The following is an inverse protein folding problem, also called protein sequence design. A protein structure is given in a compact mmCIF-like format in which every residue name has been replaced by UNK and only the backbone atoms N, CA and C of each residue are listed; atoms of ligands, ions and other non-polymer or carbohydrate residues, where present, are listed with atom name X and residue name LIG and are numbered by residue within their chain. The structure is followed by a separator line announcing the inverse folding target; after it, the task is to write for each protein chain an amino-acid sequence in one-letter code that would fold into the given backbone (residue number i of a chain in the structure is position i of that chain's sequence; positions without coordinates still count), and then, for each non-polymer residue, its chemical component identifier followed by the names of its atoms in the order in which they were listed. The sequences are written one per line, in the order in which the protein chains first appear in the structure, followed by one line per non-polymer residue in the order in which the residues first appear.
data_IF_313239701313
#
_entry.id   IF_313239701313
#
_cell.length_a   1.000
_cell.length_b   1.000
_cell.length_c   1.000
_cell.angle_alpha   90.00
_cell.angle_beta   90.00
_cell.angle_gamma   90.00
#
_symmetry.space_group_name_H-M   'P 1'
#
loop_
_entity.id
_entity.type
_entity.pdbx_description
1 polymer ?
#
# COMPACT_ATOMS: atom_id res chain seq x y z
N UNK A 1 3.60 -79.35 0.77
CA UNK A 1 3.41 -78.14 0.53
C UNK A 1 1.88 -77.41 0.95
N UNK A 2 2.05 -77.08 1.79
CA UNK A 2 1.72 -75.73 2.98
C UNK A 2 1.12 -74.76 2.96
N UNK A 3 0.13 -74.71 3.54
CA UNK A 3 -0.12 -73.44 4.19
C UNK A 3 -0.11 -72.05 3.29
N UNK A 4 -1.79 -71.01 3.34
CA UNK A 4 -1.93 -69.72 3.44
C UNK A 4 -2.99 -69.57 3.76
N UNK A 5 -3.04 -68.78 5.50
CA UNK A 5 -3.90 -68.53 6.61
C UNK A 5 -4.70 -67.17 5.56
N UNK A 6 -6.04 -67.15 5.75
CA UNK A 6 -6.14 -65.77 5.46
C UNK A 6 -6.42 -64.72 6.71
N UNK A 7 -6.11 -63.64 6.22
CA UNK A 7 -5.96 -62.48 7.41
C UNK A 7 -7.51 -61.58 7.23
N UNK A 8 -8.37 -61.75 8.27
CA UNK A 8 -9.37 -60.15 8.49
C UNK A 8 -9.00 -59.46 7.44
N UNK A 9 -10.03 -59.11 7.39
CA UNK A 9 -10.45 -57.09 7.27
C UNK A 9 -12.11 -57.17 7.29
N UNK A 10 -12.29 -55.87 8.18
CA UNK A 10 -13.56 -55.65 8.66
C UNK A 10 -14.69 -55.17 7.70
N UNK A 11 -15.78 -55.18 7.72
CA UNK A 11 -16.57 -54.72 6.44
C UNK A 11 -17.68 -53.13 8.01
N UNK A 12 -16.73 -52.27 6.98
CA UNK A 12 -17.12 -51.01 7.31
C UNK A 12 -18.61 -50.58 6.66
N UNK A 13 -19.38 -50.14 7.32
CA UNK A 13 -20.54 -49.55 6.80
C UNK A 13 -20.38 -48.32 5.47
N UNK A 14 -20.81 -49.25 4.07
CA UNK A 14 -20.53 -48.27 2.53
C UNK A 14 -21.75 -47.97 2.62
N UNK A 15 -22.11 -46.34 2.38
CA UNK A 15 -22.83 -45.70 2.13
C UNK A 15 -23.39 -45.98 0.29
N UNK A 16 -23.58 -46.31 -0.28
CA UNK A 16 -24.12 -46.20 -1.86
C UNK A 16 -23.25 -45.29 -2.60
N UNK A 17 -22.09 -45.48 -3.42
CA UNK A 17 -21.27 -44.48 -3.87
C UNK A 17 -22.02 -44.47 -5.59
N UNK A 18 -22.27 -43.38 -6.44
CA UNK A 18 -22.18 -43.78 -7.54
C UNK A 18 -21.29 -43.32 -8.76
N UNK A 19 -20.09 -43.59 -9.16
CA UNK A 19 -19.14 -42.99 -9.63
C UNK A 19 -18.79 -43.73 -11.44
N UNK A 20 -19.61 -43.03 -12.19
CA UNK A 20 -19.49 -43.39 -13.77
C UNK A 20 -17.60 -42.26 -13.93
N UNK A 21 -16.99 -43.30 -15.22
CA UNK A 21 -16.12 -42.70 -15.46
C UNK A 21 -16.06 -42.14 -17.02
N UNK A 22 -15.66 -40.86 -17.19
CA UNK A 22 -16.09 -39.99 -17.82
C UNK A 22 -15.83 -40.56 -19.59
N UNK A 23 -16.86 -41.01 -20.20
CA UNK A 23 -17.08 -41.60 -21.57
C UNK A 23 -16.76 -40.76 -22.61
N UNK A 24 -15.85 -40.54 -23.65
CA UNK A 24 -15.65 -39.63 -24.62
C UNK A 24 -16.75 -39.24 -25.74
N UNK A 25 -17.59 -38.59 -26.16
CA UNK A 25 -19.18 -38.32 -27.00
C UNK A 25 -18.40 -38.84 -28.08
N UNK A 26 -18.49 -39.65 -28.50
CA UNK A 26 -18.18 -40.15 -29.95
C UNK A 26 -19.04 -39.22 -31.01
N UNK A 27 -18.17 -38.52 -32.11
CA UNK A 27 -18.97 -37.80 -33.36
C UNK A 27 -19.35 -38.39 -34.28
N UNK A 28 -20.69 -38.97 -34.04
CA UNK A 28 -21.21 -39.51 -35.63
C UNK A 28 -21.30 -38.56 -36.73
N UNK A 29 -20.82 -38.87 -38.00
CA UNK A 29 -20.53 -38.31 -39.35
C UNK A 29 -22.09 -38.33 -39.82
N UNK A 30 -22.28 -36.96 -40.15
CA UNK A 30 -23.30 -36.84 -41.39
C UNK A 30 -22.66 -37.59 -42.66
N UNK A 31 -24.48 -37.79 -43.36
CA UNK A 31 -24.13 -38.27 -44.18
C UNK A 31 -23.77 -40.32 -44.79
N UNK A 32 -24.42 -40.63 -45.77
CA UNK A 32 -24.61 -41.67 -46.41
C UNK A 32 -23.98 -42.46 -47.23
N UNK A 33 -22.98 -43.39 -47.08
CA UNK A 33 -22.06 -44.29 -47.69
C UNK A 33 -21.84 -45.89 -47.31
N UNK A 34 -22.30 -46.70 -48.17
CA UNK A 34 -22.09 -48.26 -47.73
C UNK A 34 -21.10 -49.03 -47.36
N UNK A 35 -21.26 -50.14 -46.41
CA UNK A 35 -20.83 -51.16 -45.70
C UNK A 35 -19.55 -51.40 -46.84
N UNK A 36 -18.47 -52.18 -45.55
CA UNK A 36 -18.40 -53.40 -44.88
C UNK A 36 -18.78 -54.07 -44.00
N UNK A 37 -18.42 -55.25 -44.12
CA UNK A 37 -18.46 -56.40 -42.69
C UNK A 37 -17.31 -56.57 -41.48
N UNK A 38 -17.68 -55.86 -40.26
CA UNK A 38 -17.36 -56.72 -38.80
C UNK A 38 -18.12 -56.22 -37.88
N UNK A 39 -18.71 -57.52 -36.85
CA UNK A 39 -18.82 -57.55 -36.01
C UNK A 39 -19.20 -56.45 -34.80
N UNK A 40 -20.47 -56.27 -34.30
CA UNK A 40 -20.99 -55.49 -33.32
C UNK A 40 -22.75 -55.77 -33.17
N UNK A 41 -22.97 -56.32 -31.89
CA UNK A 41 -24.19 -56.30 -31.77
C UNK A 41 -25.31 -55.58 -32.38
N UNK A 42 -26.16 -56.13 -33.27
CA UNK A 42 -27.51 -55.68 -33.07
C UNK A 42 -28.29 -56.18 -31.96
N UNK A 43 -28.60 -54.38 -31.77
CA UNK A 43 -29.62 -54.24 -30.54
C UNK A 43 -30.66 -54.86 -30.98
N UNK A 44 -30.93 -55.92 -30.49
CA UNK A 44 -32.62 -56.31 -30.88
C UNK A 44 -33.73 -55.73 -29.42
N UNK A 45 -34.42 -54.93 -30.28
CA UNK A 45 -35.43 -54.50 -28.90
C UNK A 45 -36.37 -55.42 -28.58
N UNK A 46 -35.41 -55.80 -27.59
CA UNK A 46 -36.63 -56.78 -26.67
C UNK A 46 -38.15 -56.45 -26.31
N UNK A 47 -39.11 -56.76 -26.53
CA UNK A 47 -40.35 -56.54 -26.56
C UNK A 47 -40.73 -56.83 -24.63
N UNK A 48 -40.73 -55.41 -24.59
CA UNK A 48 -40.92 -55.03 -23.22
C UNK A 48 -41.98 -55.89 -22.77
N UNK A 49 -43.29 -56.42 -23.23
CA UNK A 49 -43.57 -57.91 -23.39
C UNK A 49 -43.57 -58.50 -21.91
N UNK A 50 -42.29 -58.75 -22.60
CA UNK A 50 -41.33 -60.08 -21.30
C UNK A 50 -40.83 -59.93 -20.59
N UNK A 51 -40.06 -58.52 -20.77
CA UNK A 51 -38.81 -57.93 -19.83
C UNK A 51 -39.50 -58.38 -18.24
N UNK A 52 -38.55 -58.93 -17.63
CA UNK A 52 -38.67 -59.51 -16.32
C UNK A 52 -38.65 -57.86 -14.98
N UNK A 53 -37.92 -57.27 -15.51
CA UNK A 53 -37.71 -55.57 -14.91
C UNK A 53 -38.99 -55.25 -15.22
N UNK A 54 -39.81 -55.05 -16.08
CA UNK A 54 -41.11 -53.85 -16.09
C UNK A 54 -42.38 -55.06 -15.15
N UNK A 55 -42.39 -54.75 -13.80
CA UNK A 55 -43.50 -54.79 -12.68
C UNK A 55 -44.77 -54.49 -13.62
N UNK A 56 -45.67 -55.86 -13.88
CA UNK A 56 -46.91 -55.55 -14.56
C UNK A 56 -48.80 -55.50 -13.57
N UNK A 57 -48.26 -54.40 -12.58
CA UNK A 57 -49.60 -54.51 -11.71
C UNK A 57 -49.44 -53.50 -10.57
N UNK A 58 -50.90 -53.41 -9.85
CA UNK A 58 -50.16 -52.57 -9.23
C UNK A 58 -49.07 -52.73 -7.49
N UNK A 59 -48.31 -51.53 -7.31
CA UNK A 59 -47.10 -51.52 -6.81
C UNK A 59 -46.93 -51.38 -5.20
N UNK A 60 -48.22 -51.52 -4.63
CA UNK A 60 -48.64 -51.28 -3.13
C UNK A 60 -48.27 -52.90 -2.64
N UNK A 61 -48.35 -54.10 -3.22
CA UNK A 61 -48.28 -55.46 -2.46
C UNK A 61 -46.72 -55.68 -2.55
N UNK A 62 -45.39 -55.48 -2.73
CA UNK A 62 -44.35 -55.93 -2.67
C UNK A 62 -43.69 -55.27 -1.40
N UNK A 63 -43.56 -56.65 -0.09
CA UNK A 63 -43.14 -56.55 0.50
C UNK A 63 -41.29 -56.66 0.61
N UNK A 64 -40.71 -55.00 0.28
CA UNK A 64 -39.70 -54.77 -0.24
C UNK A 64 -38.74 -55.02 1.47
N UNK A 65 -38.47 -56.44 1.44
CA UNK A 65 -37.55 -56.45 2.96
C UNK A 65 -36.21 -56.08 2.32
N UNK A 66 -35.24 -55.62 3.14
CA UNK A 66 -34.04 -55.35 2.82
C UNK A 66 -33.27 -56.45 1.99
N UNK A 67 -32.43 -56.08 1.39
CA UNK A 67 -30.91 -56.84 0.61
C UNK A 67 -30.13 -57.54 1.44
N UNK A 68 -29.97 -57.36 2.57
CA UNK A 68 -28.98 -57.91 4.10
C UNK A 68 -29.92 -59.06 4.73
N UNK A 69 -30.85 -58.74 4.72
CA UNK A 69 -31.55 -59.66 5.84
C UNK A 69 -31.57 -61.37 4.87
N UNK A 70 -30.43 -62.33 5.61
CA UNK A 70 -30.29 -63.33 5.54
C UNK A 70 -31.73 -63.99 5.77
N UNK A 71 -32.25 -64.83 4.95
CA UNK A 71 -33.34 -65.47 5.82
C UNK A 71 -33.31 -66.53 7.02
N UNK A 72 -33.48 -66.26 8.11
CA UNK A 72 -33.09 -67.14 9.05
C UNK A 72 -32.92 -69.09 8.81
N UNK A 73 -32.07 -69.65 9.55
CA UNK A 73 -31.97 -71.05 8.42
C UNK A 73 -32.83 -72.03 8.96
N UNK A 74 -33.97 -71.75 9.96
CA UNK A 74 -34.76 -72.17 10.47
C UNK A 74 -36.24 -71.92 9.19
N UNK A 75 -36.38 -70.69 8.71
CA UNK A 75 -37.44 -70.71 7.64
C UNK A 75 -37.36 -71.28 6.28
N UNK A 76 -35.95 -71.31 6.09
CA UNK A 76 -35.28 -72.15 4.98
C UNK A 76 -35.44 -73.81 5.04
N UNK A 77 -35.37 -73.99 6.27
CA UNK A 77 -35.28 -75.28 6.61
C UNK A 77 -37.11 -75.79 6.16
N UNK A 78 -37.72 -74.89 7.26
CA UNK A 78 -39.57 -75.02 7.06
C UNK A 78 -39.59 -74.86 5.69
N UNK A 79 -39.38 -73.77 4.35
CA UNK A 79 -39.68 -74.07 2.81
C UNK A 79 -38.99 -74.76 2.13
N UNK A 80 -37.99 -75.01 2.23
CA UNK A 80 -37.58 -77.04 1.92
C UNK A 80 -38.26 -78.11 2.59
N UNK A 81 -38.40 -78.19 3.41
CA UNK A 81 -39.66 -79.54 4.34
C UNK A 81 -40.82 -79.12 3.81
N UNK A 82 -41.55 -78.08 3.15
CA UNK A 82 -43.10 -77.81 2.63
C UNK A 82 -42.51 -78.59 1.06
N UNK A 83 -41.64 -77.65 0.60
CA UNK A 83 -41.30 -78.19 -1.01
C UNK A 83 -41.03 -79.28 -1.07
N UNK A 84 -40.89 -80.44 -0.11
CA UNK A 84 -40.22 -81.51 -0.02
C UNK A 84 -41.58 -82.40 0.05
N UNK A 85 -42.34 -81.81 0.79
CA UNK A 85 -43.51 -82.41 1.09
C UNK A 85 -44.61 -81.98 0.33
N UNK A 86 -44.72 -81.46 -0.45
CA UNK A 86 -45.86 -81.02 -1.47
C UNK A 86 -44.64 -81.61 -2.61
N UNK A 87 -43.46 -81.97 -2.78
CA UNK A 87 -43.14 -82.84 -4.05
C UNK A 87 -43.32 -84.28 -3.78
N UNK A 88 -43.41 -84.73 -2.89
CA UNK A 88 -43.67 -86.06 -2.34
C UNK A 88 -45.27 -86.07 -2.36
N UNK A 89 -45.94 -85.28 -1.99
CA UNK A 89 -47.32 -85.55 -2.02
C UNK A 89 -47.72 -85.73 -3.94
N UNK A 90 -47.02 -84.62 -4.98
CA UNK A 90 -47.33 -84.86 -6.24
C UNK A 90 -47.05 -86.06 -6.61
N UNK A 91 -45.46 -86.55 -6.07
CA UNK A 91 -44.99 -87.95 -6.49
C UNK A 91 -46.17 -89.07 -6.48
N UNK A 92 -46.75 -88.99 -5.15
CA UNK A 92 -47.58 -90.27 -4.20
C UNK A 92 -48.84 -89.92 -5.78
N UNK A 93 -49.51 -88.76 -6.00
CA UNK A 93 -50.60 -88.59 -6.82
C UNK A 93 -49.91 -89.30 -7.88
N UNK A 94 -48.74 -88.98 -9.04
CA UNK A 94 -48.52 -89.48 -9.96
C UNK A 94 -48.64 -90.63 -9.71
N UNK A 95 -48.04 -91.55 -8.86
CA UNK A 95 -48.02 -93.07 -8.75
C UNK A 95 -49.46 -93.49 -8.43
N UNK A 96 -50.09 -92.86 -7.90
CA UNK A 96 -51.83 -93.88 -8.01
C UNK A 96 -52.47 -93.55 -9.40
N UNK A 97 -51.76 -92.64 -10.36
CA UNK A 97 -52.52 -92.90 -11.83
C UNK A 97 -51.77 -93.91 -12.14
N UNK A 98 -52.83 -94.89 -13.06
CA UNK A 98 -52.96 -96.60 -13.61
C UNK A 98 -52.32 -95.67 -14.86
N UNK A 99 -50.84 -95.72 -15.25
CA UNK A 99 -49.96 -95.04 -16.78
C UNK A 99 -50.98 -96.29 -17.34
N UNK A 100 -51.26 -96.10 -18.35
CA UNK A 100 -51.95 -96.52 -19.80
C UNK A 100 -50.89 -95.93 -20.92
N UNK A 101 -50.64 -97.22 -21.05
CA UNK A 101 -48.84 -97.59 -22.14
C UNK A 101 -48.98 -96.34 -23.28
N UNK A 102 -47.53 -96.15 -24.08
CA UNK A 102 -47.37 -95.25 -24.77
C UNK A 102 -48.01 -95.99 -26.52
N UNK A 103 -48.63 -94.79 -26.71
CA UNK A 103 -49.23 -94.89 -28.30
C UNK A 103 -48.25 -95.52 -29.60
N UNK A 104 -48.28 -96.63 -30.33
CA UNK A 104 -47.89 -97.01 -31.26
C UNK A 104 -47.47 -96.24 -32.40
N UNK A 105 -46.27 -96.12 -33.21
CA UNK A 105 -46.17 -94.86 -34.34
C UNK A 105 -47.07 -94.95 -35.00
N UNK A 106 -47.80 -93.91 -35.81
CA UNK A 106 -48.55 -94.16 -37.04
C UNK A 106 -50.09 -94.10 -36.54
N UNK A 107 -50.74 -93.96 -35.23
CA UNK A 107 -52.05 -93.93 -34.96
C UNK A 107 -51.84 -92.91 -33.57
N UNK A 108 -53.13 -92.14 -33.45
CA UNK A 108 -53.01 -90.65 -32.87
C UNK A 108 -54.11 -91.31 -31.58
N UNK A 109 -54.04 -91.72 -30.54
CA UNK A 109 -54.91 -92.01 -29.34
C UNK A 109 -56.01 -90.36 -29.48
N UNK A 110 -57.35 -90.67 -29.50
CA UNK A 110 -58.51 -89.93 -28.87
C UNK A 110 -58.75 -90.41 -27.70
N UNK A 111 -58.90 -89.28 -26.70
CA UNK A 111 -59.65 -89.22 -25.44
C UNK A 111 -61.21 -89.63 -25.59
N UNK A 112 -61.23 -90.87 -25.50
CA UNK A 112 -63.36 -91.27 -25.15
C UNK A 112 -63.60 -91.03 -23.76
N UNK A 113 -64.76 -90.45 -24.00
CA UNK A 113 -65.34 -89.72 -22.30
C UNK A 113 -66.08 -91.27 -21.71
N UNK A 114 -64.51 -91.66 -21.09
CA UNK A 114 -65.00 -92.60 -19.51
C UNK A 114 -65.04 -92.40 -18.63
N UNK A 115 -65.32 -91.42 -17.95
CA UNK A 115 -66.30 -90.57 -16.98
C UNK A 115 -67.59 -91.12 -16.89
N UNK A 116 -68.17 -91.42 -15.62
CA UNK A 116 -69.21 -92.10 -15.44
C UNK A 116 -70.54 -90.99 -15.96
N UNK A 117 -70.79 -91.49 -16.96
CA UNK A 117 -72.03 -90.21 -17.32
C UNK A 117 -73.44 -90.48 -17.05
N UNK A 118 -73.44 -91.11 -15.99
CA UNK A 118 -75.20 -91.30 -14.84
C UNK A 118 -74.92 -90.43 -13.65
N UNK A 119 -75.82 -89.83 -13.32
CA UNK A 119 -76.00 -89.09 -11.97
C UNK A 119 -77.24 -90.54 -11.66
N UNK A 120 -76.51 -91.20 -10.32
CA UNK A 120 -77.68 -91.99 -9.66
C UNK A 120 -79.09 -91.03 -9.26
N UNK A 121 -80.51 -91.11 -9.54
CA UNK A 121 -81.31 -91.12 -9.25
C UNK A 121 -82.01 -91.75 -8.54
N UNK A 122 -82.03 -91.81 -7.01
CA UNK A 122 -82.84 -92.54 -6.43
C UNK A 122 -84.26 -91.94 -6.10
N UNK A 123 -85.09 -92.19 -6.67
CA UNK A 123 -86.24 -92.04 -6.34
C UNK A 123 -87.02 -92.52 -6.91
N UNK A 124 -88.12 -93.35 -5.90
CA UNK A 124 -88.97 -94.26 -6.13
C UNK A 124 -90.22 -94.46 -5.19
N UNK A 125 -90.98 -94.13 -5.18
CA UNK A 125 -92.60 -94.04 -5.40
C UNK A 125 -93.50 -94.70 -4.11
N UNK A 126 -94.82 -94.35 -4.39
CA UNK A 126 -95.66 -94.10 -3.21
C UNK A 126 -96.69 -95.07 -2.38
N UNK A 127 -97.22 -94.92 -1.60
CA UNK A 127 -98.88 -95.58 -1.09
C UNK A 127 -99.37 -96.65 -0.91
N UNK A 128 -99.93 -96.76 0.43
CA UNK A 128 -100.75 -96.34 1.10
C UNK A 128 -100.97 -97.98 2.46
N UNK A 129 -101.35 -97.50 3.51
CA UNK A 129 -102.30 -97.96 4.36
C UNK A 129 -102.38 -98.23 5.60
N UNK A 130 -103.74 -98.12 6.47
CA UNK A 130 -104.11 -97.31 7.51
C UNK A 130 -103.92 -98.67 8.37
N UNK A 131 -103.77 -97.87 10.13
CA UNK A 131 -103.90 -98.05 11.08
C UNK A 131 -103.89 -99.52 11.35
N UNK A 132 -103.28 -100.12 12.12
CA UNK A 132 -103.38 -100.67 14.10
C UNK A 132 -102.16 -101.04 14.41
N UNK A 133 -101.83 -100.87 15.37
CA UNK A 133 -100.76 -101.14 16.88
C UNK A 133 -100.67 -103.39 16.26
N UNK A 134 -99.30 -103.02 16.45
CA UNK A 134 -98.60 -104.61 17.14
C UNK A 134 -97.41 -104.42 17.15
N UNK A 135 -96.46 -104.38 18.64
CA UNK A 135 -95.63 -103.59 19.12
C UNK A 135 -94.18 -104.67 18.46
N UNK A 136 -93.49 -103.94 17.26
CA UNK A 136 -92.32 -104.71 16.96
C UNK A 136 -90.96 -104.42 17.67
N UNK A 137 -90.07 -104.97 18.22
CA UNK A 137 -89.23 -104.84 19.36
C UNK A 137 -88.00 -103.74 18.64
N UNK A 138 -87.85 -102.66 18.51
CA UNK A 138 -86.93 -101.97 18.64
C UNK A 138 -85.56 -102.45 18.85
N UNK A 139 -85.01 -102.75 17.71
CA UNK A 139 -83.22 -102.73 17.91
C UNK A 139 -82.44 -101.49 18.97
N UNK A 140 -82.00 -102.14 20.29
CA UNK A 140 -81.65 -101.75 21.06
C UNK A 140 -80.15 -100.87 20.26
N UNK A 141 -80.06 -99.00 20.57
CA UNK A 141 -79.01 -98.23 19.99
C UNK A 141 -77.66 -99.46 20.54
N UNK A 142 -76.70 -99.25 19.20
CA UNK A 142 -75.36 -99.64 19.76
C UNK A 142 -74.89 -99.60 20.66
N UNK A 143 -74.69 -100.36 22.00
CA UNK A 143 -73.83 -99.99 23.18
C UNK A 143 -72.83 -98.87 22.56
N UNK A 144 -72.95 -97.99 23.48
CA UNK A 144 -72.04 -96.98 23.61
C UNK A 144 -70.36 -97.75 23.89
N UNK A 145 -69.36 -97.37 23.41
CA UNK A 145 -68.45 -97.94 23.64
C UNK A 145 -67.54 -97.81 24.78
N UNK A 146 -67.34 -98.07 25.48
CA UNK A 146 -66.84 -98.49 27.14
C UNK A 146 -65.24 -97.55 26.91
N UNK A 147 -65.03 -96.52 27.11
CA UNK A 147 -64.08 -95.58 27.56
C UNK A 147 -63.76 -95.70 29.15
N UNK A 148 -62.64 -96.59 29.19
CA UNK A 148 -61.93 -96.54 30.48
C UNK A 148 -61.86 -95.29 30.53
N UNK A 149 -62.38 -94.57 32.30
CA UNK A 149 -61.81 -93.20 32.51
C UNK A 149 -60.62 -93.60 32.70
N UNK A 150 -59.91 -92.57 32.87
CA UNK A 150 -58.72 -92.34 32.24
C UNK A 150 -58.04 -92.84 33.87
N UNK A 151 -57.43 -93.69 34.23
CA UNK A 151 -56.85 -93.78 35.92
C UNK A 151 -55.17 -93.60 36.00
N UNK A 152 -55.40 -92.02 36.39
CA UNK A 152 -54.27 -91.57 36.39
C UNK A 152 -54.28 -89.63 37.09
N UNK A 153 -53.65 -89.60 38.01
CA UNK A 153 -53.05 -88.28 38.51
C UNK A 153 -53.21 -86.96 37.65
N UNK A 154 -53.69 -86.87 37.09
CA UNK A 154 -52.79 -85.38 36.05
C UNK A 154 -52.31 -84.05 36.87
N UNK A 155 -50.93 -84.10 37.34
CA UNK A 155 -50.40 -83.43 38.03
C UNK A 155 -49.57 -82.50 37.24
N UNK A 156 -49.99 -81.08 36.85
CA UNK A 156 -49.48 -79.88 36.36
C UNK A 156 -48.28 -79.28 37.66
N UNK A 157 -46.89 -79.26 36.69
CA UNK A 157 -45.80 -78.52 37.86
C UNK A 157 -45.58 -77.12 37.04
N UNK A 158 -45.97 -75.94 37.37
CA UNK A 158 -45.68 -74.82 36.81
C UNK A 158 -44.57 -73.85 37.95
N UNK A 159 -43.52 -73.26 37.11
CA UNK A 159 -42.63 -72.56 38.41
C UNK A 159 -43.10 -71.58 38.43
N UNK A 160 -43.50 -70.41 39.38
CA UNK A 160 -43.95 -69.64 39.38
C UNK A 160 -43.11 -68.11 39.17
N UNK A 161 -43.02 -66.91 38.97
CA UNK A 161 -42.58 -65.58 38.97
C UNK A 161 -41.62 -65.59 40.15
N UNK A 162 -40.17 -65.67 40.27
CA UNK A 162 -39.81 -65.94 41.30
C UNK A 162 -38.94 -67.35 42.10
N UNK A 163 -39.57 -68.46 41.24
CA UNK A 163 -39.12 -69.12 42.16
C UNK A 163 -37.82 -70.08 41.65
N UNK A 164 -37.02 -69.59 40.95
CA UNK A 164 -35.55 -69.94 40.44
C UNK A 164 -34.88 -68.77 40.66
N UNK A 165 -35.55 -67.36 41.00
CA UNK A 165 -34.08 -66.16 40.85
C UNK A 165 -33.36 -66.13 41.88
N UNK A 166 -31.38 -66.21 41.33
CA UNK A 166 -30.72 -66.78 42.54
C UNK A 166 -29.89 -65.24 42.51
N UNK A 167 -29.96 -64.52 43.30
CA UNK A 167 -29.36 -62.97 43.44
C UNK A 167 -27.90 -62.77 43.10
N UNK A 168 -27.05 -63.77 43.70
CA UNK A 168 -25.88 -63.68 43.78
C UNK A 168 -25.31 -63.88 42.09
N UNK A 169 -25.69 -64.66 40.90
CA UNK A 169 -25.77 -64.61 39.82
C UNK A 169 -26.62 -63.18 39.03
N UNK A 170 -28.16 -63.12 39.85
CA UNK A 170 -28.77 -61.43 38.83
C UNK A 170 -27.65 -60.80 38.95
N UNK A 171 -27.41 -60.21 39.60
CA UNK A 171 -26.55 -58.87 40.86
C UNK A 171 -25.08 -58.59 40.42
N UNK A 172 -24.60 -59.66 39.42
CA UNK A 172 -23.23 -59.81 38.96
C UNK A 172 -22.91 -58.89 38.40
N UNK A 173 -23.62 -58.76 36.94
CA UNK A 173 -23.54 -57.97 35.62
C UNK A 173 -23.87 -56.70 35.75
N UNK A 174 -25.08 -56.03 36.94
CA UNK A 174 -25.09 -54.70 37.54
C UNK A 174 -23.94 -54.12 38.08
N UNK A 175 -23.41 -54.83 38.97
CA UNK A 175 -21.89 -54.58 39.80
C UNK A 175 -20.69 -54.44 38.55
N UNK A 176 -20.72 -55.10 37.96
CA UNK A 176 -19.78 -54.84 36.86
C UNK A 176 -20.13 -53.64 36.27
N UNK A 177 -20.80 -53.25 35.91
CA UNK A 177 -21.41 -52.40 35.40
C UNK A 177 -21.28 -50.94 36.18
N UNK A 178 -21.21 -51.10 37.22
CA UNK A 178 -21.48 -49.82 38.45
C UNK A 178 -20.08 -49.81 38.45
N UNK A 179 -18.90 -50.79 39.16
CA UNK A 179 -17.33 -51.19 39.52
C UNK A 179 -16.96 -50.42 38.07
N UNK A 180 -17.14 -50.86 37.00
CA UNK A 180 -16.03 -50.32 35.99
C UNK A 180 -17.07 -48.79 35.73
N UNK A 181 -18.30 -48.42 35.79
CA UNK A 181 -17.85 -47.49 34.97
C UNK A 181 -17.85 -46.03 36.24
N UNK A 182 -17.82 -46.55 37.52
CA UNK A 182 -17.57 -45.51 38.68
C UNK A 182 -15.80 -45.59 38.58
N UNK A 183 -15.25 -46.72 38.45
CA UNK A 183 -13.20 -46.69 38.19
C UNK A 183 -13.05 -45.46 36.00
N UNK A 184 -13.98 -46.20 35.67
CA UNK A 184 -13.92 -45.53 34.68
C UNK A 184 -14.10 -43.89 34.15
N UNK A 185 -15.21 -43.34 35.05
CA UNK A 185 -15.55 -41.91 35.31
C UNK A 185 -14.18 -41.57 36.08
N UNK A 186 -13.79 -42.20 37.37
CA UNK A 186 -12.73 -41.59 38.27
C UNK A 186 -11.74 -41.63 37.56
N UNK A 187 -11.10 -42.26 36.69
CA UNK A 187 -9.84 -42.15 35.79
C UNK A 187 -9.88 -41.01 34.80
N UNK A 188 -10.87 -40.66 34.00
CA UNK A 188 -11.14 -39.73 33.32
C UNK A 188 -10.69 -38.71 34.13
N UNK A 189 -11.66 -38.51 35.13
CA UNK A 189 -12.08 -37.41 35.97
C UNK A 189 -10.34 -36.91 36.56
N UNK A 190 -9.54 -37.82 36.89
CA UNK A 190 -8.22 -37.64 37.75
C UNK A 190 -7.01 -37.26 36.39
N UNK A 191 -7.20 -37.98 35.13
CA UNK A 191 -6.07 -37.51 34.38
C UNK A 191 -6.79 -35.84 33.93
N UNK A 192 -8.11 -35.38 33.46
CA UNK A 192 -8.50 -34.58 33.22
C UNK A 192 -7.73 -33.39 34.25
N UNK A 193 -7.79 -33.29 35.56
CA UNK A 193 -6.97 -32.66 36.87
C UNK A 193 -5.71 -32.36 36.61
N UNK A 194 -4.83 -33.44 36.45
CA UNK A 194 -3.48 -33.35 36.42
C UNK A 194 -3.14 -32.60 34.69
N UNK A 195 -3.93 -32.74 34.14
CA UNK A 195 -3.52 -32.29 32.37
C UNK A 195 -3.98 -30.41 33.15
N UNK A 196 -5.33 -30.58 33.61
CA UNK A 196 -5.22 -28.96 33.65
C UNK A 196 -4.45 -28.35 34.61
N UNK A 197 -3.83 -29.53 35.83
CA UNK A 197 -2.88 -29.00 36.40
C UNK A 197 -1.42 -28.54 35.71
N UNK A 198 -1.06 -29.16 34.98
CA UNK A 198 0.16 -28.81 33.88
C UNK A 198 -0.18 -27.74 33.25
N UNK A 199 -1.14 -27.38 32.31
CA UNK A 199 -1.54 -26.65 31.73
C UNK A 199 -1.55 -25.16 32.20
N UNK A 200 -1.88 -24.78 33.75
CA UNK A 200 -1.81 -24.12 34.49
C UNK A 200 -0.34 -23.50 35.26
N UNK A 201 0.55 -24.97 35.23
CA UNK A 201 1.83 -24.33 35.66
C UNK A 201 2.34 -23.90 34.89
N UNK A 202 2.28 -24.26 33.75
CA UNK A 202 3.10 -23.61 32.53
C UNK A 202 2.48 -22.19 31.96
N UNK A 203 1.23 -21.98 32.06
CA UNK A 203 1.22 -20.93 31.49
C UNK A 203 1.29 -19.42 32.91
N UNK A 204 1.52 -19.99 34.48
CA UNK A 204 2.26 -19.35 35.26
C UNK A 204 3.65 -19.04 35.29
N UNK A 205 4.34 -20.35 35.01
CA UNK A 205 5.44 -19.70 34.40
C UNK A 205 6.21 -18.72 33.16
N UNK A 206 5.19 -19.03 32.42
CA UNK A 206 5.45 -17.91 31.09
C UNK A 206 4.73 -16.76 31.21
N UNK A 207 3.48 -16.64 32.52
CA UNK A 207 3.78 -15.45 32.86
C UNK A 207 4.25 -14.61 33.54
N UNK A 208 5.04 -15.44 34.27
CA UNK A 208 6.44 -15.25 35.53
C UNK A 208 7.40 -14.91 34.66
N UNK A 209 7.76 -15.60 32.99
CA UNK A 209 9.03 -15.03 32.35
C UNK A 209 8.39 -13.69 31.46
N UNK A 210 7.58 -13.73 31.19
CA UNK A 210 7.30 -12.88 30.52
C UNK A 210 6.98 -11.44 31.02
N UNK A 211 6.32 -11.60 32.27
CA UNK A 211 6.50 -10.36 33.19
C UNK A 211 8.13 -9.65 33.98
N UNK A 212 8.94 -10.86 33.88
CA UNK A 212 10.44 -10.18 33.71
C UNK A 212 11.30 -9.50 32.96
N UNK A 213 10.88 -10.31 31.80
CA UNK A 213 11.56 -9.76 30.37
C UNK A 213 10.58 -8.37 29.70
N UNK A 214 9.63 -8.40 30.43
CA UNK A 214 8.45 -6.76 30.27
C UNK A 214 9.06 -5.57 31.43
N UNK A 215 9.17 -5.98 31.92
CA UNK A 215 9.87 -5.27 33.96
C UNK A 215 11.64 -4.74 32.94
N UNK A 216 12.11 -6.20 32.37
CA UNK A 216 13.54 -5.68 31.74
C UNK A 216 13.37 -5.01 30.61
N UNK A 217 12.79 -4.70 29.44
CA UNK A 217 12.27 -3.89 28.87
C UNK A 217 11.69 -2.37 29.01
N UNK A 218 11.46 -2.58 30.21
CA UNK A 218 11.34 -0.91 30.46
C UNK A 218 12.17 -0.39 31.03
N UNK A 219 13.25 -1.05 31.75
CA UNK A 219 13.97 -0.84 32.35
C UNK A 219 15.36 -0.08 31.24
N UNK A 220 15.52 -0.74 30.49
CA UNK A 220 16.35 -0.37 29.41
C UNK A 220 15.47 0.82 28.88
N UNK A 221 14.84 0.53 28.00
CA UNK A 221 13.55 1.64 27.54
C UNK A 221 13.95 3.08 28.13
N UNK A 222 13.52 3.09 29.61
CA UNK A 222 13.64 4.19 30.58
C UNK A 222 15.32 4.76 29.96
N UNK A 223 16.50 3.82 30.06
CA UNK A 223 17.79 4.32 30.29
C UNK A 223 18.07 5.05 28.90
N UNK A 224 17.66 4.20 28.00
CA UNK A 224 17.72 4.97 26.75
C UNK A 224 17.53 6.43 26.48
N UNK A 225 15.83 6.41 27.04
CA UNK A 225 15.38 7.51 26.81
C UNK A 225 16.33 8.39 27.70
N UNK A 226 16.56 8.35 28.86
CA UNK A 226 17.88 8.99 29.46
C UNK A 226 19.00 9.47 28.45
N UNK A 227 19.50 8.79 27.87
CA UNK A 227 21.09 8.71 27.35
C UNK A 227 20.40 9.40 26.22
N UNK A 228 18.99 9.29 25.42
CA UNK A 228 18.55 10.14 23.95
C UNK A 228 18.41 11.18 24.02
N UNK A 229 17.60 11.75 25.84
CA UNK A 229 17.87 13.17 25.95
C UNK A 229 18.91 14.29 26.36
N UNK A 230 19.94 13.47 27.31
CA UNK A 230 21.15 13.37 27.10
C UNK A 230 22.15 13.69 25.73
N UNK A 231 21.97 13.13 24.93
CA UNK A 231 22.47 13.06 23.61
C UNK A 231 21.77 14.02 22.85
N UNK A 232 20.54 14.79 23.05
CA UNK A 232 19.79 15.84 21.84
C UNK A 232 20.34 17.14 22.75
N UNK A 233 20.40 17.61 24.09
CA UNK A 233 20.81 18.32 25.01
C UNK A 233 22.96 18.71 24.30
N UNK A 234 23.01 17.70 24.38
CA UNK A 234 24.42 18.21 24.13
C UNK A 234 24.76 18.37 22.37
N UNK A 235 23.84 17.55 21.65
CA UNK A 235 23.76 18.19 20.36
C UNK A 235 23.42 19.47 19.94
N UNK A 236 22.58 19.84 20.65
CA UNK A 236 22.24 21.40 20.43
C UNK A 236 22.51 22.25 21.30
N UNK A 237 23.25 22.25 22.86
CA UNK A 237 24.75 22.85 22.84
C UNK A 237 25.99 22.88 21.96
N UNK A 238 26.21 21.65 21.42
CA UNK A 238 27.44 21.68 20.35
C UNK A 238 26.63 22.42 18.68
N UNK A 239 25.85 22.47 18.70
CA UNK A 239 25.24 23.46 17.40
C UNK A 239 25.26 25.28 18.04
N UNK A 240 24.78 25.20 18.83
CA UNK A 240 24.75 26.58 19.53
C UNK A 240 26.38 27.32 19.34
N UNK A 241 26.77 26.35 19.88
CA UNK A 241 28.46 26.80 19.42
C UNK A 241 29.65 26.96 18.55
N UNK A 242 29.05 25.69 17.54
CA UNK A 242 29.18 26.35 15.98
C UNK A 242 28.76 27.17 15.19
N UNK A 243 27.72 27.70 15.66
CA UNK A 243 26.76 28.87 15.24
C UNK A 243 27.82 30.00 15.72
N UNK A 244 28.16 30.05 16.91
CA UNK A 244 28.70 31.45 17.53
C UNK A 244 30.28 31.22 17.26
N UNK A 245 30.93 30.65 16.69
CA UNK A 245 32.14 30.15 16.48
C UNK A 245 32.17 30.49 14.90
N UNK A 246 31.41 30.14 13.74
CA UNK A 246 31.08 30.57 12.55
C UNK A 246 30.48 32.50 12.65
N UNK A 247 29.72 32.73 14.13
CA UNK A 247 29.55 34.13 13.71
C UNK A 247 30.92 35.01 13.83
N UNK A 248 31.57 34.74 14.97
CA UNK A 248 33.09 35.06 15.33
C UNK A 248 33.57 34.81 14.57
N UNK A 249 34.54 34.34 13.85
CA UNK A 249 35.21 33.58 12.56
C UNK A 249 35.00 34.88 11.85
N UNK A 250 33.68 35.27 11.17
CA UNK A 250 33.07 36.13 10.01
C UNK A 250 33.16 37.76 10.64
N UNK A 251 32.81 37.63 11.94
CA UNK A 251 33.50 39.29 12.47
C UNK A 251 34.69 39.46 12.33
N UNK A 252 35.79 38.16 13.04
CA UNK A 252 36.92 38.22 12.74
C UNK A 252 37.71 38.34 11.63
N UNK A 253 37.19 37.86 10.46
CA UNK A 253 37.62 38.05 9.06
C UNK A 253 37.26 39.49 8.37
N UNK A 254 35.95 40.05 8.73
CA UNK A 254 35.52 41.26 8.41
C UNK A 254 36.47 42.23 9.00
N UNK A 255 36.77 42.67 10.15
CA UNK A 255 37.80 43.48 10.55
C UNK A 255 39.29 42.98 10.17
N UNK A 256 39.54 41.55 10.05
CA UNK A 256 41.00 42.05 9.16
C UNK A 256 41.30 42.25 8.04
N UNK A 257 39.74 41.66 7.24
CA UNK A 257 39.59 42.34 5.37
C UNK A 257 39.56 44.20 5.82
N UNK A 258 39.00 44.69 6.59
CA UNK A 258 38.36 46.22 6.98
C UNK A 258 40.25 46.79 7.46
N UNK A 259 40.85 46.60 8.47
CA UNK A 259 41.63 46.52 8.49
C UNK A 259 43.16 46.49 7.21
N UNK A 260 42.95 45.52 6.97
CA UNK A 260 43.94 45.42 5.80
C UNK A 260 43.77 46.39 4.28
N UNK A 261 42.13 46.72 4.20
CA UNK A 261 41.92 47.39 3.44
C UNK A 261 42.23 48.94 3.61
N UNK A 262 41.92 49.55 4.93
CA UNK A 262 42.16 50.25 5.42
C UNK A 262 43.56 51.00 5.15
N UNK A 263 44.45 50.36 5.62
CA UNK A 263 45.75 50.57 5.44
C UNK A 263 46.46 50.89 4.66
N UNK A 264 45.55 50.16 3.30
CA UNK A 264 46.09 50.62 1.99
C UNK A 264 45.33 52.39 1.09
N UNK A 265 44.20 52.68 1.80
CA UNK A 265 43.13 53.39 1.28
C UNK A 265 43.29 54.43 1.61
N UNK A 266 44.09 54.52 3.33
CA UNK A 266 44.11 56.14 3.96
C UNK A 266 45.42 56.76 3.30
N UNK A 267 46.75 56.10 2.79
CA UNK A 267 48.16 56.61 2.63
C UNK A 267 47.60 56.87 1.08
N UNK A 268 47.06 55.91 0.18
CA UNK A 268 46.46 56.09 -1.21
C UNK A 268 45.56 58.07 -1.03
N UNK A 269 44.27 57.86 -0.60
CA UNK A 269 43.15 58.77 -0.37
C UNK A 269 44.13 59.77 0.24
N UNK A 270 45.06 60.04 0.97
CA UNK A 270 46.32 61.38 1.76
C UNK A 270 46.57 61.84 0.95
N UNK A 271 47.63 60.45 0.24
CA UNK A 271 48.43 61.42 -1.09
C UNK A 271 47.63 61.82 -2.15
N UNK A 272 46.87 61.11 -2.65
CA UNK A 272 45.85 62.00 -3.79
C UNK A 272 45.74 63.49 -3.22
N UNK A 273 45.09 63.53 -2.04
CA UNK A 273 44.20 64.98 -1.36
C UNK A 273 45.10 65.36 -1.27
N UNK A 274 46.59 65.10 -0.59
CA UNK A 274 47.92 66.23 -0.98
C UNK A 274 48.09 66.35 -2.27
N UNK A 275 48.04 65.80 -3.57
CA UNK A 275 48.78 65.99 -4.39
C UNK A 275 47.75 67.45 -5.33
N UNK A 276 46.37 66.73 -4.94
CA UNK A 276 45.32 68.03 -5.42
C UNK A 276 45.29 69.12 -4.45
N UNK A 277 46.24 69.65 -3.74
CA UNK A 277 46.50 70.50 -3.12
C UNK A 277 45.59 71.04 -1.64
N UNK A 278 44.76 69.89 -1.51
CA UNK A 278 43.86 70.01 -0.29
C UNK A 278 44.64 70.34 1.29
N UNK A 279 45.48 69.20 1.29
CA UNK A 279 46.47 69.67 2.44
C UNK A 279 47.81 71.19 2.09
N UNK A 280 47.12 72.15 2.45
CA UNK A 280 48.13 73.21 2.78
C UNK A 280 49.03 73.40 4.25
N UNK A 281 50.21 74.06 4.20
CA UNK A 281 50.44 74.90 5.50
C UNK A 281 50.16 75.76 5.54
N UNK A 282 49.47 76.02 6.56
CA UNK A 282 48.72 77.03 7.39
C UNK A 282 49.78 78.36 7.08
N UNK A 283 50.93 78.27 7.63
CA UNK A 283 51.93 79.20 7.10
C UNK A 283 52.40 79.64 6.09
N UNK A 284 52.62 78.89 5.03
CA UNK A 284 53.22 79.07 3.82
C UNK A 284 51.53 79.89 2.84
N UNK A 285 50.38 79.45 3.31
CA UNK A 285 49.13 80.18 2.70
C UNK A 285 48.75 81.25 3.31
N UNK A 286 49.28 81.57 4.68
CA UNK A 286 49.40 82.86 5.20
C UNK A 286 50.51 84.15 4.36
N UNK A 287 51.55 82.97 4.23
CA UNK A 287 52.59 83.61 3.45
C UNK A 287 52.39 84.41 2.12
N UNK A 288 51.46 83.43 1.32
CA UNK A 288 51.40 83.67 0.09
C UNK A 288 49.80 84.69 -0.01
N UNK A 289 48.82 84.29 0.91
CA UNK A 289 47.47 85.49 0.68
C UNK A 289 47.62 86.82 1.35
N UNK A 290 48.57 86.85 2.65
CA UNK A 290 48.85 88.00 3.34
C UNK A 290 49.91 88.86 3.21
N UNK A 291 50.97 87.99 3.82
CA UNK A 291 51.86 88.67 3.64
C UNK A 291 52.75 89.15 2.10
N UNK A 292 52.39 88.41 1.69
CA UNK A 292 52.93 88.78 -0.41
C UNK A 292 52.07 90.04 -0.77
N UNK A 293 51.00 89.73 -0.52
CA UNK A 293 50.25 91.18 -1.33
C UNK A 293 50.64 92.23 -0.29
N UNK A 294 50.88 92.06 1.28
CA UNK A 294 50.89 93.25 1.91
C UNK A 294 52.44 93.96 0.88
N UNK A 295 53.85 92.83 1.33
CA UNK A 295 55.03 93.31 1.03
C UNK A 295 54.92 93.75 -0.69
N UNK A 296 54.04 93.20 -1.52
CA UNK A 296 53.93 94.10 -2.53
C UNK A 296 53.49 94.89 -2.61
N UNK A 297 52.53 95.51 -1.89
CA UNK A 297 51.68 96.83 -1.57
C UNK A 297 52.62 98.16 -0.77
N UNK A 298 53.93 97.68 0.24
CA UNK A 298 54.33 98.36 0.95
C UNK A 298 55.59 98.69 -0.39
N UNK A 299 56.27 98.03 -1.49
CA UNK A 299 56.61 98.48 -2.30
C UNK A 299 56.16 99.35 -3.19
N UNK A 300 55.44 99.10 -3.83
CA UNK A 300 54.36 99.74 -4.43
C UNK A 300 54.00 101.50 -3.63
N UNK A 301 53.54 101.73 -2.49
CA UNK A 301 54.36 102.83 -1.82
C UNK A 301 55.49 103.15 -1.93
N UNK A 302 56.59 102.26 -1.81
CA UNK A 302 57.86 103.33 -1.91
C UNK A 302 58.33 102.96 -3.36
N UNK A 303 57.83 102.47 -4.84
CA UNK A 303 57.87 102.90 -5.69
C UNK A 303 57.03 104.71 -5.97
N UNK A 304 55.69 104.60 -5.42
CA UNK A 304 54.90 106.01 -5.70
C UNK A 304 55.56 107.06 -5.01
N UNK A 305 56.42 106.97 -3.82
CA UNK A 305 57.04 107.88 -3.10
C UNK A 305 58.09 108.59 -3.76
N UNK A 306 59.06 107.37 -4.53
CA UNK A 306 60.50 107.77 -5.52
C UNK A 306 59.85 108.62 -6.23
N UNK A 307 58.83 107.87 -7.20
CA UNK A 307 58.15 108.93 -8.74
C UNK A 307 57.25 110.45 -8.11
N UNK A 308 56.79 110.09 -7.01
CA UNK A 308 56.39 111.65 -6.47
C UNK A 308 57.70 112.37 -6.68
N UNK A 309 59.00 112.25 -5.71
CA UNK A 309 60.16 112.24 -5.64
C UNK A 309 60.61 113.24 -6.99
N UNK A 310 60.61 112.34 -7.61
CA UNK A 310 61.03 112.66 -9.01
C UNK A 310 60.23 113.50 -9.56
N UNK A 311 59.32 113.65 -9.74
CA UNK A 311 57.94 114.36 -10.21
C UNK A 311 58.06 115.53 -9.61
N UNK A 312 58.46 115.76 -8.31
CA UNK A 312 58.78 117.21 -7.71
C UNK A 312 59.74 117.21 -7.94
N UNK A 313 61.03 116.66 -8.07
CA UNK A 313 62.50 117.23 -8.56
C UNK A 313 62.37 117.80 -10.10
N UNK A 314 61.56 116.91 -11.15
CA UNK A 314 61.37 117.86 -12.48
C UNK A 314 60.80 119.01 -12.35
N UNK A 315 59.33 118.76 -11.10
CA UNK A 315 58.75 120.31 -11.61
C UNK A 315 59.75 121.38 -10.68
N UNK A 316 60.30 120.96 -9.93
CA UNK A 316 61.84 122.24 -9.04
C UNK A 316 62.73 122.64 -10.07
N UNK A 317 63.11 121.50 -11.24
CA UNK A 317 64.29 121.66 -12.13
C UNK A 317 63.65 122.56 -13.33
N UNK A 318 62.19 121.81 -13.50
CA UNK A 318 61.40 123.32 -14.73
C UNK A 318 61.49 124.06 -14.07
N UNK A 319 60.94 124.77 -12.99
CA UNK A 319 60.79 126.52 -12.21
C UNK A 319 61.96 126.86 -12.34
N UNK A 320 63.32 126.33 -12.21
CA UNK A 320 64.39 126.62 -11.94
C UNK A 320 64.96 127.18 -13.62
N UNK A 321 64.61 126.45 -14.24
CA UNK A 321 64.95 126.86 -15.63
C UNK A 321 63.97 127.79 -16.34
N UNK A 322 63.10 127.29 -15.94
CA UNK A 322 61.71 129.19 -16.27
C UNK A 322 62.16 130.53 -15.71
N UNK A 323 62.94 130.23 -14.41
CA UNK A 323 62.93 130.85 -14.06
C UNK A 323 64.53 131.71 -14.71
N UNK A 324 65.23 131.20 -14.49
CA UNK A 324 66.65 131.06 -14.97
C UNK A 324 66.48 131.76 -17.06
N UNK A 325 65.90 131.21 -17.78
CA UNK A 325 64.74 131.75 -19.09
C UNK A 325 64.56 133.17 -19.23
N UNK A 326 63.70 133.32 -17.86
CA UNK A 326 63.05 134.57 -17.67
C UNK A 326 64.46 135.98 -17.16
N UNK A 327 65.22 135.71 -16.26
CA UNK A 327 66.30 136.45 -16.37
C UNK A 327 66.94 136.59 -17.48
N UNK A 328 67.34 135.23 -18.65
CA UNK A 328 67.82 135.34 -19.71
C UNK A 328 67.35 136.66 -20.73
N UNK A 329 65.64 136.26 -20.18
CA UNK A 329 65.09 137.29 -21.44
C UNK A 329 65.04 138.72 -20.87
N UNK A 330 65.21 139.30 -19.44
CA UNK A 330 65.41 140.21 -19.17
C UNK A 330 67.04 140.68 -19.21
N UNK A 331 67.47 140.23 -19.56
CA UNK A 331 69.39 140.65 -19.52
C UNK A 331 69.58 140.75 -20.89
N UNK A 332 68.80 139.86 -22.09
CA UNK A 332 68.80 140.27 -23.62
C UNK A 332 68.12 141.41 -23.92
N UNK A 333 66.89 141.80 -22.68
CA UNK A 333 65.89 142.98 -22.94
C UNK A 333 66.83 144.05 -23.00
N UNK A 334 67.63 144.10 -21.68
CA UNK A 334 68.63 145.11 -21.08
C UNK A 334 70.13 145.32 -22.09
N UNK A 335 70.09 144.11 -23.10
CA UNK A 335 71.42 143.87 -23.76
C UNK A 335 70.65 144.90 -25.32
N UNK A 336 69.41 144.24 -25.63
CA UNK A 336 68.92 145.20 -26.68
C UNK A 336 68.77 146.66 -26.89
N UNK A 337 68.47 146.93 -25.35
CA UNK A 337 68.65 148.64 -24.64
C UNK A 337 69.49 149.05 -24.94
N UNK A 338 70.42 148.49 -24.88
CA UNK A 338 72.32 149.22 -25.27
C UNK A 338 72.60 149.02 -26.11
N UNK A 339 72.23 148.37 -27.26
CA UNK A 339 72.92 148.15 -28.18
C UNK A 339 72.26 149.27 -29.50
N UNK A 340 70.99 150.09 -28.80
CA UNK A 340 70.70 150.94 -29.51
C UNK A 340 71.16 152.38 -29.96
N UNK A 341 72.13 152.58 -28.77
CA UNK A 341 72.88 154.21 -28.41
C UNK A 341 74.09 154.11 -29.14
N UNK A 342 74.77 152.95 -29.15
CA UNK A 342 76.64 153.42 -29.95
C UNK A 342 76.42 152.59 -31.31
N UNK A 343 76.79 152.99 -32.57
CA UNK A 343 77.08 152.94 -33.72
C UNK A 343 76.24 152.65 -34.85
N UNK A 344 75.56 154.16 -35.08
CA UNK A 344 75.42 154.30 -36.47
C UNK A 344 76.81 154.24 -37.33
N UNK A 345 76.96 153.61 -38.67
CA UNK A 345 78.26 153.86 -39.32
C UNK A 345 78.87 152.63 -39.85
N UNK A 346 78.43 151.44 -41.14
CA UNK A 346 78.91 151.86 -42.05
C UNK A 346 77.98 150.11 -42.84
N UNK A 347 77.97 150.86 -43.84
CA UNK A 347 76.65 150.16 -45.09
C UNK A 347 77.04 149.44 -46.18
N UNK A 348 76.50 148.85 -46.85
CA UNK A 348 76.51 148.33 -48.20
C UNK A 348 77.41 146.81 -48.18
N UNK A 349 76.80 145.89 -49.53
CA UNK A 349 75.24 146.17 -50.03
C UNK A 349 74.94 144.46 -50.32
N UNK A 350 73.85 143.66 -49.99
CA UNK A 350 73.11 143.18 -50.81
C UNK A 350 73.79 141.14 -51.48
N UNK A 351 72.98 140.36 -52.12
CA UNK A 351 71.59 140.32 -52.32
C UNK A 351 71.08 138.88 -51.68
N UNK A 352 69.77 139.20 -52.18
CA UNK A 352 68.74 137.60 -52.31
C UNK A 352 68.73 136.51 -51.26
N UNK A 353 68.09 135.99 -51.06
CA UNK A 353 66.17 135.86 -51.22
C UNK A 353 65.43 134.55 -50.85
N UNK A 354 64.20 134.97 -50.37
CA UNK A 354 63.30 133.69 -50.37
C UNK A 354 62.99 132.38 -49.95
N UNK A 355 61.48 132.47 -48.86
CA UNK A 355 60.79 131.01 -49.01
C UNK A 355 61.45 130.44 -48.47
N UNK A 356 60.71 129.81 -47.46
CA UNK A 356 59.43 128.61 -46.53
C UNK A 356 59.37 127.56 -48.00
N UNK A 357 59.16 126.06 -47.60
CA UNK A 357 57.51 125.87 -46.79
C UNK A 357 57.90 124.40 -46.10
N UNK A 358 56.21 123.85 -45.64
CA UNK A 358 55.39 123.11 -45.49
C UNK A 358 55.62 121.94 -44.65
N UNK A 359 55.24 121.60 -43.55
CA UNK A 359 53.66 120.66 -43.32
C UNK A 359 53.57 119.30 -44.11
N UNK A 360 52.76 118.33 -44.07
CA UNK A 360 52.53 118.12 -42.59
C UNK A 360 52.16 116.47 -42.11
N UNK A 361 50.85 116.13 -41.47
CA UNK A 361 49.95 114.67 -41.17
C UNK A 361 50.87 113.68 -41.64
N UNK A 362 50.30 112.28 -40.92
CA UNK A 362 48.85 111.53 -40.64
C UNK A 362 49.50 110.20 -39.48
N UNK A 363 48.54 110.63 -38.80
CA UNK A 363 47.46 110.25 -37.96
C UNK A 363 47.41 108.20 -38.77
N UNK A 364 47.29 107.53 -37.73
CA UNK A 364 46.65 107.72 -36.37
C UNK A 364 45.80 106.00 -36.15
N UNK A 365 45.79 105.53 -35.31
CA UNK A 365 44.89 104.83 -34.39
C UNK A 365 44.38 103.71 -34.84
N UNK A 366 43.86 102.39 -34.34
CA UNK A 366 42.96 102.23 -33.08
C UNK A 366 42.01 101.22 -33.86
N UNK A 367 41.09 100.68 -33.21
CA UNK A 367 40.88 100.18 -31.74
C UNK A 367 40.78 98.35 -32.01
N UNK A 368 41.33 98.08 -30.50
CA UNK A 368 40.04 97.82 -28.98
C UNK A 368 39.51 96.31 -29.73
N UNK A 369 39.04 95.60 -29.13
CA UNK A 369 38.61 94.60 -27.77
C UNK A 369 38.55 93.59 -27.28
N UNK A 370 39.05 92.88 -26.08
CA UNK A 370 38.01 91.96 -25.40
C UNK A 370 37.87 90.90 -26.63
N UNK A 371 37.74 89.53 -26.01
CA UNK A 371 37.37 88.69 -24.36
C UNK A 371 38.11 86.97 -24.84
N UNK A 372 38.40 86.68 -23.57
CA UNK A 372 37.88 85.27 -22.56
C UNK A 372 38.61 84.00 -22.86
N UNK A 373 39.16 83.62 -22.04
CA UNK A 373 39.91 81.95 -21.95
C UNK A 373 38.41 80.80 -21.55
N UNK A 374 38.81 79.83 -21.45
CA UNK A 374 39.22 78.46 -22.11
C UNK A 374 38.52 77.54 -22.20
N UNK A 375 39.13 76.39 -22.40
CA UNK A 375 38.46 74.85 -22.53
C UNK A 375 38.00 74.83 -21.39
N UNK A 376 36.34 73.23 -21.77
CA UNK A 376 35.93 72.66 -21.49
C UNK A 376 35.81 71.49 -21.98
N UNK A 377 36.44 70.33 -21.90
CA UNK A 377 35.90 69.04 -22.22
C UNK A 377 35.41 67.90 -21.22
N UNK A 378 34.14 67.79 -20.68
CA UNK A 378 33.22 66.71 -19.99
C UNK A 378 32.35 65.70 -20.73
N UNK A 379 32.85 64.62 -21.14
CA UNK A 379 31.91 63.55 -20.93
C UNK A 379 31.29 63.09 -19.63
N UNK A 380 30.48 62.90 -19.41
CA UNK A 380 29.32 62.10 -18.35
C UNK A 380 28.50 60.74 -19.39
N UNK A 381 28.84 59.67 -19.45
CA UNK A 381 28.31 58.19 -19.35
C UNK A 381 28.58 57.98 -17.97
N UNK A 382 27.48 57.52 -17.16
CA UNK A 382 27.39 56.58 -16.28
C UNK A 382 26.20 55.58 -15.12
N UNK A 383 25.86 54.85 -15.69
CA UNK A 383 24.56 54.60 -14.82
C UNK A 383 24.49 54.60 -13.16
N UNK A 384 23.27 54.27 -12.81
CA UNK A 384 23.23 54.44 -11.48
C UNK A 384 22.00 53.74 -11.16
N UNK A 385 22.17 51.81 -11.22
CA UNK A 385 21.02 51.25 -10.42
C UNK A 385 21.11 51.32 -8.70
N UNK A 386 20.06 51.80 -8.33
CA UNK A 386 19.26 51.43 -6.62
C UNK A 386 18.06 51.21 -6.64
#
# INVERSE_FOLDING_TARGET
MTSVIPRQKEMGSGTYTFSSQPRVVQNRRKYRGVQPTVNEESFTYGNIMYDRRVVRGNTYAQHTLPLSAQPDPIEFQRQQEAQRRALAKKRAKELLRPRTPEAVEGRKHIDVQTELYLEELSDRVEEKDMECQTDAFLDRPPTPLFIPAKTGADVATQILEGELFDFDLEVKPMLEVLVGKTIEQALLEVMEEEELAQLRAQQRAFEELRNAELAEAHRLEEQERRHREEKERRKKQHREILLKEKETAEKVAARAFAQQYLADLVPSVFSSLRDNGYFYDPVERDVETTFMPWLMEEVENIMKKNDLGRTMLDMIIRDVVKKRLADFQRATSQDYLKYEVNSQGQEIKSEKSVMQPQNPDTEAKHPELQLKDPETEHKDEILSDI
#
